data_IF_407284240420
#
_entry.id   IF_407284240420
#
_cell.length_a   1.000
_cell.length_b   1.000
_cell.length_c   1.000
_cell.angle_alpha   90.00
_cell.angle_beta   90.00
_cell.angle_gamma   90.00
#
_symmetry.space_group_name_H-M   'P 1'
#
loop_
_entity.id
_entity.type
_entity.pdbx_description
1 polymer ?
#
# COMPACT_ATOMS: atom_id res chain seq x y z
N UNK A 1 -0.31 -6.53 8.21
CA UNK A 1 -1.50 -6.05 8.77
C UNK A 1 -2.04 -4.75 9.45
N UNK A 2 -0.93 -4.08 9.11
CA UNK A 2 -1.51 -2.48 9.46
C UNK A 2 -2.37 -1.40 8.64
N UNK A 3 -2.09 -1.84 7.33
CA UNK A 3 -3.77 -1.53 6.14
C UNK A 3 -4.87 -1.75 6.59
N UNK A 4 -4.78 -3.25 6.97
CA UNK A 4 -5.95 -3.83 7.29
C UNK A 4 -6.75 -3.39 8.39
N UNK A 5 -5.65 -3.12 9.33
CA UNK A 5 -6.14 -2.75 10.47
C UNK A 5 -6.70 -1.18 10.68
N UNK A 6 -6.39 -0.66 9.73
CA UNK A 6 -6.23 0.79 9.43
C UNK A 6 -8.09 0.81 8.98
N UNK A 7 -8.21 -0.10 7.67
CA UNK A 7 -9.43 -0.06 7.23
C UNK A 7 -10.88 -0.94 7.68
N UNK A 8 -10.28 -1.49 9.06
CA UNK A 8 -11.49 -1.81 9.78
C UNK A 8 -11.50 -1.22 10.86
N UNK A 9 -10.81 0.12 10.98
CA UNK A 9 -10.81 1.38 11.88
C UNK A 9 -11.96 1.96 11.50
N UNK A 10 -11.48 2.60 10.84
CA UNK A 10 -12.62 3.19 9.36
C UNK A 10 -13.93 3.16 9.11
N UNK A 11 -14.10 1.61 9.80
CA UNK A 11 -15.30 0.74 9.46
C UNK A 11 -16.25 0.47 10.50
N UNK A 12 -15.04 0.51 11.64
CA UNK A 12 -16.14 -0.40 12.53
C UNK A 12 -16.97 0.21 13.12
N UNK A 13 -17.18 1.73 12.84
CA UNK A 13 -18.39 2.05 13.47
C UNK A 13 -19.39 2.68 12.87
N UNK A 14 -19.39 1.86 11.36
CA UNK A 14 -20.16 2.60 9.93
C UNK A 14 -21.26 1.20 9.98
N UNK A 15 -22.51 1.55 9.86
CA UNK A 15 -23.36 0.65 9.62
C UNK A 15 -23.53 0.06 8.27
N UNK A 16 -24.45 -0.08 7.38
CA UNK A 16 -24.63 -0.22 6.61
C UNK A 16 -24.06 0.85 5.30
N UNK A 17 -23.31 0.81 4.45
CA UNK A 17 -23.37 1.43 3.53
C UNK A 17 -24.34 1.88 2.33
N UNK A 18 -24.90 3.07 1.98
CA UNK A 18 -25.48 3.61 0.94
C UNK A 18 -25.31 3.02 -0.47
N UNK A 19 -24.48 2.35 -0.38
CA UNK A 19 -24.01 1.91 -2.02
C UNK A 19 -22.35 1.80 -2.02
N UNK A 20 -22.34 0.70 -3.14
CA UNK A 20 -20.68 0.12 -2.82
C UNK A 20 -19.84 0.97 -3.29
N UNK A 21 -20.06 1.70 -4.35
CA UNK A 21 -19.53 2.94 -4.72
C UNK A 21 -19.30 3.77 -3.51
N UNK A 22 -19.68 4.08 -2.70
CA UNK A 22 -19.53 4.75 -0.94
C UNK A 22 -18.71 4.15 -0.41
N UNK A 23 -18.67 2.96 -0.37
CA UNK A 23 -17.22 1.88 0.46
C UNK A 23 -15.98 2.44 0.02
N UNK A 24 -15.87 1.86 -1.53
CA UNK A 24 -14.99 2.49 -2.23
C UNK A 24 -14.32 3.94 -1.90
N UNK A 25 -14.95 4.48 -2.27
CA UNK A 25 -14.69 6.07 -2.26
C UNK A 25 -13.92 6.08 -0.85
N UNK A 26 -14.56 5.95 0.44
CA UNK A 26 -13.96 5.75 1.38
C UNK A 26 -12.50 4.99 2.05
N UNK A 27 -13.11 3.59 0.96
CA UNK A 27 -10.92 3.13 1.24
C UNK A 27 -10.42 3.95 0.00
N UNK A 28 -10.81 4.39 -1.08
CA UNK A 28 -9.65 5.17 -1.38
C UNK A 28 -8.87 6.00 -0.83
N UNK A 29 -10.11 7.18 -0.21
CA UNK A 29 -9.58 7.78 0.50
C UNK A 29 -8.63 7.48 2.14
N UNK A 30 -9.02 6.60 2.35
CA UNK A 30 -7.75 6.34 3.19
C UNK A 30 -6.79 5.25 2.98
N UNK A 31 -6.74 4.55 1.44
CA UNK A 31 -5.16 4.18 1.37
C UNK A 31 -4.50 5.56 0.89
N UNK A 32 -4.97 6.44 0.01
CA UNK A 32 -4.45 7.43 -0.47
C UNK A 32 -3.86 8.49 1.04
N UNK A 33 -4.39 8.53 2.41
CA UNK A 33 -4.23 8.82 3.52
C UNK A 33 -2.62 8.28 3.75
N UNK A 34 -3.31 6.74 4.09
CA UNK A 34 -2.03 5.93 4.64
C UNK A 34 -1.21 6.17 3.76
N UNK A 35 -1.18 6.16 2.50
CA UNK A 35 -0.01 6.39 1.08
C UNK A 35 1.35 7.25 1.54
N UNK A 36 0.15 8.37 1.90
CA UNK A 36 0.83 10.12 2.41
C UNK A 36 2.00 9.70 3.40
N UNK A 37 1.92 8.99 4.55
CA UNK A 37 2.59 8.65 5.57
C UNK A 37 4.10 7.46 4.91
N UNK A 38 3.79 6.66 4.15
CA UNK A 38 4.83 5.86 3.69
C UNK A 38 6.10 7.04 3.38
N UNK A 39 6.71 7.70 3.79
CA UNK A 39 7.90 8.54 3.49
C UNK A 39 9.40 7.66 3.77
N UNK A 40 9.30 6.62 4.48
CA UNK A 40 10.08 5.96 4.88
C UNK A 40 11.04 5.55 3.59
N UNK A 41 12.49 5.34 3.02
CA UNK A 41 12.83 4.36 1.67
C UNK A 41 12.89 3.31 2.44
N UNK A 42 12.74 2.50 1.70
CA UNK A 42 12.85 1.32 2.09
C UNK A 42 14.49 0.38 2.43
N UNK A 43 14.25 0.19 3.69
CA UNK A 43 16.20 -0.30 4.28
C UNK A 43 16.90 -1.44 3.44
N UNK A 44 17.95 -0.80 3.46
CA UNK A 44 18.86 -1.95 2.62
C UNK A 44 18.22 -2.51 0.79
N UNK A 45 18.22 -1.11 0.49
CA UNK A 45 17.15 -1.43 -1.14
C UNK A 45 18.23 -1.73 -2.09
N UNK A 46 19.28 -0.91 -1.97
CA UNK A 46 20.53 -1.16 -2.84
C UNK A 46 21.06 -2.76 -2.64
N UNK A 47 21.47 -3.51 -1.81
CA UNK A 47 21.79 -4.69 -1.90
C UNK A 47 20.55 -5.78 -2.23
N UNK A 48 19.52 -5.30 -2.12
CA UNK A 48 18.48 -5.65 -2.40
C UNK A 48 18.17 -6.10 -3.79
N UNK A 49 18.49 -4.52 -4.51
CA UNK A 49 18.10 -4.74 -5.78
C UNK A 49 19.32 -5.36 -6.46
N UNK A 50 20.63 -5.74 -5.74
CA UNK A 50 21.87 -6.53 -6.84
C UNK A 50 21.00 -7.68 -6.57
N UNK A 51 20.69 -8.07 -5.76
CA UNK A 51 20.09 -9.74 -5.66
C UNK A 51 19.04 -10.37 -6.76
N UNK A 52 18.02 -9.16 -6.87
CA UNK A 52 17.22 -8.73 -7.98
C UNK A 52 17.30 -9.21 -9.15
N UNK A 53 18.66 -8.50 -9.04
CA UNK A 53 19.20 -8.17 -11.07
C UNK A 53 19.93 -9.76 -11.47
N UNK A 54 20.44 -10.47 -10.14
CA UNK A 54 21.00 -11.89 -10.39
C UNK A 54 19.77 -12.68 -10.52
N UNK A 55 19.00 -12.84 -9.48
CA UNK A 55 17.55 -13.54 -9.44
C UNK A 55 16.91 -13.21 -11.25
N UNK A 56 16.52 -12.00 -11.70
CA UNK A 56 15.32 -11.39 -12.54
C UNK A 56 16.57 -10.93 -13.63
N UNK A 57 17.18 -11.99 -14.17
CA UNK A 57 18.22 -11.15 -15.42
C UNK A 57 17.18 -10.39 -16.27
N UNK A 58 17.45 -9.53 -16.94
CA UNK A 58 16.87 -8.79 -18.05
C UNK A 58 15.49 -8.07 -17.64
N UNK A 59 15.00 -8.68 -16.18
CA UNK A 59 13.97 -7.57 -16.04
C UNK A 59 14.09 -6.64 -15.28
N UNK A 60 14.95 -6.20 -14.32
CA UNK A 60 15.45 -5.36 -13.58
C UNK A 60 15.85 -3.90 -14.84
N UNK A 61 15.16 -2.44 -14.22
CA UNK A 61 15.68 -1.76 -15.51
C UNK A 61 17.17 -1.58 -15.17
N UNK A 62 18.18 -1.41 -16.27
CA UNK A 62 19.79 -1.06 -16.90
C UNK A 62 19.65 0.78 -15.82
N UNK A 63 19.83 1.13 -14.69
CA UNK A 63 20.17 2.54 -14.45
C UNK A 63 21.44 2.98 -15.51
#
# INVERSE_FOLDING_TARGET
>A
ESVNMSLRKITKNRGAFPSDEALLKLFYLALNNIAKKWTMPVQNWKPVLNRFTIQFEGRMPTN
#
